data_IF_627928129127
#
_entry.id   IF_627928129127
#
_cell.length_a   1.000
_cell.length_b   1.000
_cell.length_c   1.000
_cell.angle_alpha   90.00
_cell.angle_beta   90.00
_cell.angle_gamma   90.00
#
_symmetry.space_group_name_H-M   'P 1'
#
loop_
_entity.id
_entity.type
_entity.pdbx_description
1 polymer ?
#
# COMPACT_ATOMS: atom_id res chain seq x y z
N UNK A 1 -23.03 8.06 -7.06
CA UNK A 1 -22.71 7.61 -7.77
C UNK A 1 -21.23 6.92 -7.73
N UNK A 2 -20.90 5.59 -7.71
CA UNK A 2 -19.65 4.93 -7.52
C UNK A 2 -19.13 5.76 -9.14
N UNK A 3 -17.35 6.10 -8.63
CA UNK A 3 -16.77 6.66 -9.50
C UNK A 3 -16.38 5.19 -10.32
N UNK A 4 -16.09 5.54 -11.67
CA UNK A 4 -16.47 4.17 -13.36
C UNK A 4 -14.59 4.10 -12.84
N UNK A 5 -14.42 3.14 -12.84
CA UNK A 5 -12.96 2.13 -13.13
C UNK A 5 -12.63 2.02 -14.63
N UNK A 6 -11.30 1.51 -14.88
CA UNK A 6 -11.04 1.04 -16.05
C UNK A 6 -11.93 0.48 -17.11
N UNK A 7 -12.00 -1.03 -16.62
CA UNK A 7 -13.22 -2.30 -16.70
C UNK A 7 -14.36 -1.78 -16.87
N UNK A 8 -15.13 -0.91 -16.19
CA UNK A 8 -16.09 -0.19 -16.04
C UNK A 8 -16.60 0.66 -17.05
N UNK A 9 -15.31 1.07 -18.21
CA UNK A 9 -15.24 1.78 -19.41
C UNK A 9 -14.72 0.86 -20.19
N UNK A 10 -14.87 -0.58 -20.61
CA UNK A 10 -14.32 -1.32 -21.26
C UNK A 10 -12.87 -1.99 -21.55
N UNK A 11 -11.86 -0.83 -20.91
CA UNK A 11 -10.70 -1.44 -20.65
C UNK A 11 -10.01 -2.31 -19.99
N UNK A 12 -9.60 -3.51 -20.66
CA UNK A 12 -9.08 -4.31 -20.07
C UNK A 12 -7.69 -4.62 -20.27
N UNK A 13 -6.76 -4.74 -18.99
CA UNK A 13 -5.44 -4.93 -19.07
C UNK A 13 -5.02 -6.49 -18.97
N UNK A 14 -4.31 -7.02 -19.61
CA UNK A 14 -4.14 -8.68 -19.26
C UNK A 14 -4.61 -9.49 -19.81
N UNK A 15 -4.87 -10.60 -19.79
CA UNK A 15 -6.00 -11.71 -20.19
C UNK A 15 -6.03 -12.64 -18.86
N UNK A 16 -5.87 -12.46 -17.80
CA UNK A 16 -6.49 -12.78 -16.40
C UNK A 16 -7.50 -11.79 -15.90
N UNK A 17 -8.58 -12.92 -15.17
CA UNK A 17 -9.66 -12.06 -14.75
C UNK A 17 -9.34 -11.67 -13.27
N UNK A 18 -10.08 -10.52 -13.32
CA UNK A 18 -10.18 -9.93 -11.60
C UNK A 18 -10.25 -10.15 -10.37
N UNK A 19 -9.99 -10.75 -9.20
CA UNK A 19 -10.85 -10.90 -8.15
C UNK A 19 -12.27 -10.24 -7.75
N UNK A 20 -12.73 -10.47 -6.91
CA UNK A 20 -14.50 -9.83 -6.94
C UNK A 20 -14.60 -7.90 -6.61
N UNK A 21 -13.14 -7.78 -5.61
CA UNK A 21 -13.10 -6.19 -5.87
C UNK A 21 -12.43 -5.87 -6.43
N UNK A 22 -11.12 -6.26 -7.33
CA UNK A 22 -10.41 -5.91 -8.32
C UNK A 22 -9.60 -5.06 -7.59
N UNK A 23 -8.79 -5.68 -6.45
CA UNK A 23 -8.59 -4.68 -5.45
C UNK A 23 -7.27 -6.09 -4.50
N UNK A 24 -6.46 -5.62 -4.12
CA UNK A 24 -5.23 -6.17 -3.30
C UNK A 24 -5.87 -6.93 -1.80
N UNK A 25 -7.08 -6.22 -1.31
CA UNK A 25 -8.02 -6.74 -0.57
C UNK A 25 -8.70 -8.37 -1.08
N UNK A 26 -8.26 -8.09 -2.22
CA UNK A 26 -8.96 -10.17 -2.76
C UNK A 26 -8.14 -11.11 -2.23
N UNK A 27 -6.72 -10.54 -1.68
CA UNK A 27 -6.18 -11.55 -1.01
C UNK A 27 -6.70 -11.42 0.37
N UNK A 28 -6.70 -12.75 0.68
CA UNK A 28 -7.19 -13.15 2.57
C UNK A 28 -7.06 -12.42 3.51
N UNK A 29 -7.59 -11.88 4.24
CA UNK A 29 -6.76 -10.99 5.64
C UNK A 29 -6.06 -10.05 5.20
N UNK A 30 -5.28 -9.53 3.81
CA UNK A 30 -5.19 -8.44 3.30
C UNK A 30 -5.89 -7.10 3.81
N UNK A 31 -5.68 -6.19 4.31
CA UNK A 31 -6.43 -4.87 4.82
C UNK A 31 -5.56 -3.58 4.03
N UNK A 32 -6.91 -2.63 3.88
CA UNK A 32 -6.01 -1.24 3.17
C UNK A 32 -6.68 -0.05 4.26
N UNK A 33 -6.32 0.73 4.86
CA UNK A 33 -6.90 1.90 5.20
C UNK A 33 -6.18 3.30 5.15
N UNK A 34 -6.83 4.50 4.48
CA UNK A 34 -6.25 6.05 4.70
C UNK A 34 -6.38 6.59 5.41
N UNK A 35 -5.71 7.80 5.61
CA UNK A 35 -5.67 8.47 6.11
C UNK A 35 -5.81 9.77 5.01
N UNK A 36 -6.78 10.59 4.96
CA UNK A 36 -6.66 11.88 3.44
C UNK A 36 -6.82 12.95 4.46
N UNK A 37 -6.08 14.03 4.21
CA UNK A 37 -5.31 15.76 4.72
C UNK A 37 -5.86 16.60 3.94
N UNK A 38 -6.79 17.45 3.74
CA UNK A 38 -7.28 18.15 3.38
C UNK A 38 -7.52 19.57 3.97
N UNK A 39 -6.85 20.45 3.52
CA UNK A 39 -7.31 21.98 4.37
C UNK A 39 -6.59 22.93 3.16
N UNK A 40 -6.82 23.67 2.96
CA UNK A 40 -6.75 25.41 1.99
C UNK A 40 -6.39 25.99 2.89
N UNK A 41 -6.39 26.49 4.11
CA UNK A 41 -6.28 27.86 5.08
C UNK A 41 -6.00 26.81 6.39
N UNK A 42 -4.83 28.07 7.16
CA UNK A 42 -4.13 29.18 6.53
C UNK A 42 -3.08 29.09 5.20
N UNK A 43 -2.87 27.80 5.35
CA UNK A 43 -1.76 26.87 4.57
C UNK A 43 -2.87 25.29 3.53
N UNK A 44 -2.53 25.74 2.36
CA UNK A 44 -2.84 24.56 1.86
C UNK A 44 -1.83 23.41 1.84
N UNK A 45 -2.91 22.03 2.81
CA UNK A 45 -1.98 20.67 3.07
C UNK A 45 -3.21 20.07 2.42
N UNK A 46 -2.73 19.04 1.48
CA UNK A 46 -3.02 18.41 0.75
C UNK A 46 -1.88 16.78 0.96
N UNK A 47 -2.31 16.41 2.36
CA UNK A 47 -1.00 15.52 2.34
C UNK A 47 -1.93 13.83 3.08
N UNK A 48 -1.59 12.53 3.69
CA UNK A 48 -2.22 11.57 4.02
C UNK A 48 -1.15 10.17 3.98
N UNK A 49 -1.78 9.82 4.70
CA UNK A 49 -1.04 8.19 4.91
C UNK A 49 -1.90 7.14 4.28
N UNK A 50 -1.63 5.99 3.95
CA UNK A 50 -2.24 4.90 3.39
C UNK A 50 -1.72 3.78 3.69
N UNK A 51 -2.25 3.05 4.22
CA UNK A 51 -1.62 1.50 5.54
C UNK A 51 -2.03 0.24 4.48
N UNK A 52 -1.06 -0.47 4.60
CA UNK A 52 -1.31 -2.18 4.28
C UNK A 52 -0.82 -3.05 4.97
N UNK A 53 -2.01 -3.53 5.61
CA UNK A 53 -1.87 -4.65 6.80
C UNK A 53 -1.77 -5.90 5.80
N UNK A 54 -0.79 -6.54 5.62
CA UNK A 54 -0.45 -8.19 5.10
C UNK A 54 -1.42 -9.27 5.58
N UNK A 55 -2.24 -9.30 7.10
CA UNK A 55 -2.78 -10.35 7.18
C UNK A 55 -3.80 -9.89 8.40
N UNK A 56 -4.48 -10.48 8.73
CA UNK A 56 -5.60 -9.91 9.95
C UNK A 56 -4.66 -10.38 11.37
N UNK A 57 -4.99 -9.51 12.20
CA UNK A 57 -4.31 -9.32 13.53
C UNK A 57 -2.71 -8.96 13.23
N UNK A 58 -2.02 -9.21 14.36
CA UNK A 58 -0.68 -8.42 14.75
C UNK A 58 0.72 -8.93 13.95
N UNK A 59 0.73 -8.49 12.39
CA UNK A 59 1.87 -8.83 11.53
C UNK A 59 3.08 -9.01 12.44
N UNK A 60 3.65 -8.18 13.74
CA UNK A 60 4.73 -8.45 14.22
C UNK A 60 4.78 -9.73 14.80
N UNK A 61 3.62 -10.57 15.47
CA UNK A 61 3.40 -11.87 16.06
C UNK A 61 3.39 -13.14 14.61
N UNK A 62 2.98 -12.49 13.53
CA UNK A 62 3.08 -13.59 12.53
C UNK A 62 3.54 -12.85 10.93
N UNK A 63 4.80 -12.62 10.91
CA UNK A 63 5.29 -12.30 9.79
C UNK A 63 4.62 -12.93 8.28
N UNK A 64 5.38 -12.41 7.32
CA UNK A 64 4.77 -12.45 5.92
C UNK A 64 6.29 -12.54 5.25
N UNK A 65 6.22 -13.87 4.22
CA UNK A 65 8.12 -13.33 3.63
C UNK A 65 7.87 -12.32 2.61
N UNK A 66 8.69 -11.44 2.46
CA UNK A 66 8.75 -10.07 2.33
C UNK A 66 10.33 -10.43 0.78
N UNK A 67 9.80 -9.34 0.03
CA UNK A 67 11.20 -9.01 -0.74
C UNK A 67 10.75 -7.89 -1.68
N UNK A 68 11.78 -7.19 -1.93
CA UNK A 68 11.89 -5.71 -1.97
C UNK A 68 13.03 -5.53 -3.61
N UNK A 69 12.67 -4.99 -4.72
CA UNK A 69 13.07 -4.32 -6.03
C UNK A 69 13.30 -3.28 -6.01
N UNK A 70 14.71 -2.40 -5.76
CA UNK A 70 15.21 -1.00 -6.21
C UNK A 70 15.32 -1.43 -7.88
N UNK A 71 14.49 -0.57 -8.45
CA UNK A 71 14.79 -0.17 -9.87
C UNK A 71 15.40 1.25 -10.30
N UNK A 72 14.99 1.88 -9.33
CA UNK A 72 15.77 3.22 -9.35
C UNK A 72 16.02 4.02 -7.90
N UNK A 73 16.70 4.61 -7.35
CA UNK A 73 16.98 4.70 -5.87
C UNK A 73 16.69 5.84 -5.64
N UNK A 74 15.95 6.91 -6.21
CA UNK A 74 15.12 8.22 -6.36
C UNK A 74 14.23 7.96 -5.11
N UNK A 75 14.38 7.59 -4.04
CA UNK A 75 13.11 7.26 -3.15
C UNK A 75 13.62 7.02 -1.62
N UNK A 76 12.99 6.83 -1.23
CA UNK A 76 12.98 6.41 0.87
C UNK A 76 12.31 5.83 0.91
N UNK A 77 12.75 4.48 1.45
CA UNK A 77 12.09 3.33 1.83
C UNK A 77 12.16 2.38 3.24
N UNK A 78 12.09 2.63 4.48
CA UNK A 78 12.20 2.17 5.37
C UNK A 78 12.38 0.38 6.03
N UNK A 79 12.85 -0.08 7.11
CA UNK A 79 12.22 -1.28 7.55
C UNK A 79 13.47 -2.46 6.23
N UNK A 80 13.77 -1.95 4.94
CA UNK A 80 14.30 -2.59 3.81
C UNK A 80 15.21 -3.79 3.95
N UNK A 81 16.20 -2.85 5.35
CA UNK A 81 17.17 -4.00 5.88
C UNK A 81 16.92 -5.09 6.46
N UNK A 82 15.94 -4.90 7.18
CA UNK A 82 15.39 -6.54 7.81
C UNK A 82 14.50 -7.21 6.64
N UNK A 83 14.15 -6.67 5.75
CA UNK A 83 13.47 -7.58 4.55
C UNK A 83 14.57 -7.89 3.67
N UNK A 84 15.76 -7.94 3.54
CA UNK A 84 16.85 -8.11 2.95
C UNK A 84 17.27 -9.35 3.71
N UNK A 85 17.88 -8.89 5.18
CA UNK A 85 18.60 -9.76 5.87
C UNK A 85 17.50 -10.87 6.10
N UNK A 86 16.31 -10.78 6.51
CA UNK A 86 15.45 -12.15 6.96
C UNK A 86 14.57 -12.59 5.95
N UNK A 87 14.08 -11.97 4.92
CA UNK A 87 13.26 -12.05 3.99
C UNK A 87 11.64 -12.61 4.37
N UNK A 88 11.65 -11.23 5.51
CA UNK A 88 10.05 -11.27 5.85
C UNK A 88 9.90 -10.02 6.25
N UNK A 89 8.72 -9.64 6.45
CA UNK A 89 7.82 -8.52 7.03
C UNK A 89 7.19 -8.71 8.08
N UNK A 90 7.24 -8.08 9.19
CA UNK A 90 7.06 -7.55 10.59
C UNK A 90 6.04 -6.74 11.04
N UNK A 91 5.44 -5.91 10.33
CA UNK A 91 5.24 -4.59 10.25
C UNK A 91 4.12 -4.50 8.63
N UNK A 92 3.00 -3.76 9.10
CA UNK A 92 1.99 -2.72 8.31
C UNK A 92 2.85 -1.97 7.21
N UNK A 93 2.59 -2.07 6.20
CA UNK A 93 3.17 -1.55 4.70
C UNK A 93 2.41 0.62 4.22
N UNK A 94 3.28 1.26 5.09
CA UNK A 94 3.00 2.45 4.88
C UNK A 94 3.21 3.48 4.06
N UNK A 95 2.54 4.03 3.06
CA UNK A 95 3.03 5.03 1.80
C UNK A 95 2.74 6.39 2.26
N UNK A 96 2.99 7.34 2.53
CA UNK A 96 3.09 8.89 2.81
C UNK A 96 4.13 9.92 1.96
N UNK A 97 4.15 11.03 2.10
CA UNK A 97 4.82 12.22 1.59
C UNK A 97 6.34 11.79 1.70
N UNK A 98 7.14 12.45 0.87
CA UNK A 98 8.87 12.03 1.16
C UNK A 98 9.28 13.14 2.74
N UNK A 99 8.73 13.68 3.50
CA UNK A 99 8.78 14.45 4.54
C UNK A 99 8.44 14.11 5.87
N UNK A 100 7.51 12.99 5.58
CA UNK A 100 6.94 12.52 6.74
C UNK A 100 7.20 11.17 7.13
N UNK A 101 8.26 10.40 6.83
CA UNK A 101 8.52 9.17 6.31
C UNK A 101 9.23 8.48 8.40
N UNK A 102 9.82 9.62 8.64
CA UNK A 102 10.17 9.53 10.24
C UNK A 102 8.81 9.49 11.37
#
# INVERSE_FOLDING_TARGET
>A
MTKPRLRDLGIVIGDLPAGPHNAITDVPGVQVGHTTVVRDEPRVIRTGVTVIQPRGGTVRDQPVFAGYHAFNGCGEMTGMAFVEEFGWLSSPIALTDTTQVG
#
